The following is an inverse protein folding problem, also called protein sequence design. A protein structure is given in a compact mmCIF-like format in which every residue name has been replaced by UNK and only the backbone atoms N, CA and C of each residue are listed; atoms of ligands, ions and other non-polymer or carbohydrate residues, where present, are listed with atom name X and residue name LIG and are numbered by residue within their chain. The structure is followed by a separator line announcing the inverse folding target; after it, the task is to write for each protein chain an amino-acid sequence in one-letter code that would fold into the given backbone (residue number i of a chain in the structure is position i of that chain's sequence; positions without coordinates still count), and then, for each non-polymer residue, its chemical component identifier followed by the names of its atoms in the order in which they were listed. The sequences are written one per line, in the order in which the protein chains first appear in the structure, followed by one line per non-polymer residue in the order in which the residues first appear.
data_IF_518632207487
#
_entry.id   IF_518632207487
#
_cell.length_a   1.000
_cell.length_b   1.000
_cell.length_c   1.000
_cell.angle_alpha   90.00
_cell.angle_beta   90.00
_cell.angle_gamma   90.00
#
_symmetry.space_group_name_H-M   'P 1'
#
loop_
_entity.id
_entity.type
_entity.pdbx_description
1 polymer ?
#
# COMPACT_ATOMS: atom_id res chain seq x y z
N UNK A 1 -14.31 32.14 16.43
CA UNK A 1 -13.84 30.79 17.12
C UNK A 1 -14.90 29.67 16.39
N UNK A 2 -14.24 29.02 15.80
CA UNK A 2 -15.13 27.83 15.26
C UNK A 2 -14.66 26.35 16.27
N UNK A 3 -16.58 25.75 16.56
CA UNK A 3 -16.69 24.77 17.28
C UNK A 3 -16.79 24.04 16.12
N UNK A 4 -16.22 22.73 16.67
CA UNK A 4 -16.59 21.64 15.80
C UNK A 4 -17.66 20.54 16.84
N UNK A 5 -18.18 20.11 16.68
CA UNK A 5 -18.91 18.88 17.11
C UNK A 5 -19.37 17.70 16.79
N UNK A 6 -18.81 16.73 17.91
CA UNK A 6 -18.94 15.12 17.12
C UNK A 6 -19.94 14.67 17.09
N UNK A 7 -21.08 14.25 16.66
CA UNK A 7 -22.28 14.02 16.07
C UNK A 7 -21.52 12.38 15.17
N UNK A 8 -21.40 11.62 15.70
CA UNK A 8 -21.25 10.07 15.09
C UNK A 8 -20.06 10.33 14.10
N UNK A 9 -19.85 9.52 12.82
CA UNK A 9 -19.44 9.22 12.37
C UNK A 9 -18.59 9.93 11.39
N UNK A 10 -18.89 11.36 10.60
CA UNK A 10 -19.48 12.28 9.65
C UNK A 10 -18.53 13.79 10.42
N UNK A 11 -17.55 13.53 9.98
CA UNK A 11 -17.19 15.34 10.44
C UNK A 11 -17.89 16.35 9.06
N UNK A 12 -18.69 17.14 10.01
CA UNK A 12 -19.35 18.11 9.02
C UNK A 12 -18.60 19.56 9.45
N UNK A 13 -18.57 20.02 7.96
CA UNK A 13 -17.40 21.36 8.34
C UNK A 13 -18.85 22.37 7.77
N UNK A 14 -19.38 23.28 8.69
CA UNK A 14 -20.01 24.47 8.74
C UNK A 14 -19.34 25.59 7.91
N UNK A 15 -19.10 25.80 6.78
CA UNK A 15 -18.83 26.89 5.67
C UNK A 15 -20.01 28.01 6.10
N UNK A 16 -19.64 28.98 5.99
CA UNK A 16 -20.76 30.06 6.12
C UNK A 16 -21.72 30.77 5.18
N UNK A 17 -22.11 29.40 4.46
CA UNK A 17 -23.17 29.66 3.31
C UNK A 17 -23.63 28.18 3.42
N UNK A 18 -24.81 28.14 3.66
CA UNK A 18 -25.47 26.57 4.19
C UNK A 18 -26.08 25.50 3.03
N UNK A 19 -24.60 25.30 2.22
CA UNK A 19 -24.61 24.20 1.08
C UNK A 19 -23.88 22.88 1.91
N UNK A 20 -24.09 22.26 2.74
CA UNK A 20 -23.49 21.28 3.31
C UNK A 20 -22.91 20.09 2.32
N UNK A 21 -22.14 19.94 1.73
CA UNK A 21 -22.48 18.70 1.03
C UNK A 21 -21.61 17.72 1.51
N UNK A 22 -21.59 16.63 1.91
CA UNK A 22 -21.03 15.58 2.39
C UNK A 22 -20.01 14.91 1.78
N UNK A 23 -18.68 14.86 2.41
CA UNK A 23 -17.17 14.67 1.87
C UNK A 23 -17.37 13.26 2.29
N UNK A 24 -18.13 12.14 0.75
CA UNK A 24 -18.07 10.85 0.86
C UNK A 24 -16.27 10.53 0.98
N UNK A 25 -16.30 9.81 2.26
CA UNK A 25 -15.33 8.98 2.66
C UNK A 25 -15.01 7.68 1.78
N UNK A 26 -14.56 7.70 0.60
CA UNK A 26 -13.95 6.77 -0.20
C UNK A 26 -12.99 5.61 1.02
N UNK A 27 -13.33 4.55 1.05
CA UNK A 27 -12.94 3.55 2.15
C UNK A 27 -12.16 3.02 0.97
N UNK A 28 -11.16 2.55 1.35
CA UNK A 28 -9.92 2.32 0.56
C UNK A 28 -9.80 0.60 1.02
N UNK A 29 -10.25 -0.66 0.29
CA UNK A 29 -9.63 -1.63 0.58
C UNK A 29 -8.26 -1.94 0.97
N UNK A 30 -8.20 -2.68 2.19
CA UNK A 30 -7.16 -3.30 3.03
C UNK A 30 -5.96 -4.10 1.96
N UNK A 31 -4.59 -4.29 2.00
CA UNK A 31 -4.00 -5.12 1.52
C UNK A 31 -4.60 -6.66 1.36
N UNK A 32 -4.88 -7.04 2.79
CA UNK A 32 -5.45 -8.03 3.08
C UNK A 32 -6.95 -8.63 2.36
N UNK A 33 -7.42 -7.28 2.48
CA UNK A 33 -8.61 -7.63 1.71
C UNK A 33 -8.98 -7.79 0.33
N UNK A 34 -7.88 -7.42 -0.47
CA UNK A 34 -7.17 -7.08 -1.68
C UNK A 34 -7.03 -8.85 -2.06
N UNK A 35 -6.51 -9.23 -0.97
CA UNK A 35 -5.72 -10.48 -1.32
C UNK A 35 -6.79 -11.68 -1.24
N UNK A 36 -7.94 -11.60 -0.32
CA UNK A 36 -8.67 -12.37 -0.23
C UNK A 36 -9.74 -12.03 -1.15
N UNK A 37 -9.64 -11.49 -2.77
CA UNK A 37 -10.65 -11.49 -3.60
C UNK A 37 -9.57 -11.35 -5.04
N UNK A 38 -8.46 -12.38 -4.54
CA UNK A 38 -7.49 -12.90 -5.74
C UNK A 38 -7.02 -11.65 -6.58
N UNK A 39 -7.03 -10.61 -5.40
CA UNK A 39 -6.32 -9.53 -6.45
C UNK A 39 -4.52 -9.39 -6.24
N UNK A 40 -3.60 -9.72 -7.75
CA UNK A 40 -2.17 -9.90 -6.89
C UNK A 40 -1.46 -8.95 -6.44
N UNK A 41 -0.85 -9.24 -5.36
CA UNK A 41 -0.09 -7.70 -4.33
C UNK A 41 0.47 -6.85 -5.55
N UNK A 42 0.33 -5.79 -5.52
CA UNK A 42 1.08 -4.31 -6.48
C UNK A 42 2.44 -4.73 -6.56
N UNK A 43 3.28 -5.14 -5.24
CA UNK A 43 4.50 -5.18 -5.68
C UNK A 43 4.96 -6.23 -4.94
N UNK A 44 5.08 -7.84 -5.60
CA UNK A 44 5.66 -9.32 -5.19
C UNK A 44 6.91 -9.38 -5.07
N UNK A 45 7.82 -8.73 -5.81
CA UNK A 45 9.44 -8.59 -5.01
C UNK A 45 9.27 -7.68 -3.69
N UNK A 46 8.33 -7.01 -3.70
CA UNK A 46 8.87 -6.41 -1.78
C UNK A 46 8.62 -7.34 -1.21
N UNK A 47 7.34 -8.17 -1.40
CA UNK A 47 6.88 -9.06 -0.31
C UNK A 47 7.84 -10.41 0.05
N UNK A 48 8.26 -10.72 -1.21
CA UNK A 48 9.65 -11.48 -0.75
C UNK A 48 10.81 -10.95 -0.24
N UNK A 49 10.88 -10.18 -0.85
CA UNK A 49 12.27 -9.28 -0.19
C UNK A 49 11.98 -8.82 1.57
N UNK A 50 10.65 -8.46 1.82
CA UNK A 50 10.47 -8.05 3.20
C UNK A 50 10.57 -9.69 3.92
N UNK A 51 10.18 -10.52 3.67
CA UNK A 51 9.99 -11.91 4.14
C UNK A 51 11.89 -12.81 3.90
N UNK A 52 12.67 -12.39 3.28
CA UNK A 52 13.54 -12.87 3.58
C UNK A 52 15.15 -12.22 4.23
N UNK A 53 14.25 -11.07 4.35
CA UNK A 53 15.37 -9.84 4.74
C UNK A 53 14.89 -9.30 6.51
N UNK A 54 13.92 -9.83 6.54
CA UNK A 54 12.98 -9.73 8.12
C UNK A 54 12.64 -7.86 7.85
N UNK A 55 12.16 -6.92 6.88
CA UNK A 55 12.20 -5.95 6.78
C UNK A 55 10.90 -5.53 6.66
N UNK A 56 10.25 -4.44 7.10
CA UNK A 56 9.19 -3.83 7.19
C UNK A 56 8.65 -4.47 5.66
N UNK A 57 7.48 -4.72 5.05
CA UNK A 57 6.40 -4.53 4.06
C UNK A 57 6.86 -3.20 3.04
N UNK A 58 6.55 -1.70 4.02
CA UNK A 58 6.35 -0.82 3.81
C UNK A 58 7.94 0.08 3.13
N UNK A 59 8.85 -1.02 4.04
CA UNK A 59 10.72 -0.05 3.74
C UNK A 59 11.26 -1.37 2.50
N UNK A 60 10.62 -2.49 2.25
CA UNK A 60 10.81 -3.18 1.29
C UNK A 60 10.18 -2.43 0.01
N UNK A 61 9.12 -1.91 -0.43
CA UNK A 61 8.35 -0.94 -0.87
C UNK A 61 9.04 0.28 -1.28
N UNK A 62 9.61 0.72 -0.26
CA UNK A 62 10.62 2.05 -0.86
C UNK A 62 12.14 1.50 -1.30
N UNK A 63 12.35 0.51 -1.22
CA UNK A 63 13.43 -0.22 -1.75
C UNK A 63 13.42 -0.68 -3.46
N UNK A 64 12.21 -1.14 -3.59
CA UNK A 64 11.82 -1.74 -5.10
C UNK A 64 11.44 -0.41 -5.79
N UNK A 65 11.02 0.28 -5.42
CA UNK A 65 10.82 1.93 -5.78
C UNK A 65 11.88 2.69 -6.29
N UNK A 66 13.22 2.49 -5.69
CA UNK A 66 14.37 3.22 -5.81
C UNK A 66 14.21 4.42 -4.70
N UNK A 67 13.47 4.55 -3.55
CA UNK A 67 13.13 5.60 -3.22
C UNK A 67 14.03 5.73 -1.92
N UNK A 68 14.74 4.74 -1.28
CA UNK A 68 15.38 4.52 -0.25
C UNK A 68 16.52 3.52 -1.11
N UNK A 69 17.66 3.49 -0.78
CA UNK A 69 19.19 2.76 -0.66
C UNK A 69 19.73 1.86 -0.23
N UNK A 70 19.33 0.73 -0.11
CA UNK A 70 20.45 0.32 0.94
C UNK A 70 21.23 -0.56 -0.12
N UNK A 71 22.61 -1.12 0.61
CA UNK A 71 23.64 -1.71 -0.57
C UNK A 71 23.08 -3.39 -0.75
N UNK A 72 22.77 -3.69 0.40
CA UNK A 72 22.48 -4.99 0.63
C UNK A 72 21.24 -5.35 -0.08
N UNK A 73 19.96 -4.88 0.32
CA UNK A 73 18.61 -5.00 -0.09
C UNK A 73 18.61 -4.55 -1.54
N UNK A 74 19.32 -3.64 -2.25
CA UNK A 74 19.29 -3.33 -3.68
C UNK A 74 19.43 -4.34 -4.43
N UNK A 75 20.70 -4.69 -3.91
CA UNK A 75 21.58 -5.78 -4.70
C UNK A 75 20.46 -7.45 -4.98
N UNK A 76 19.73 -7.91 -4.24
CA UNK A 76 19.27 -8.85 -4.00
C UNK A 76 17.98 -8.54 -5.45
N UNK A 77 17.05 -8.10 -4.96
CA UNK A 77 16.24 -6.86 -6.27
C UNK A 77 16.24 -7.58 -7.52
N UNK A 78 17.10 -7.68 -8.27
CA UNK A 78 17.59 -8.02 -9.89
C UNK A 78 17.12 -9.78 -9.49
N UNK A 79 17.74 -10.64 -8.32
CA UNK A 79 17.24 -11.92 -8.54
C UNK A 79 16.57 -12.47 -7.63
N UNK A 80 15.32 -11.30 -7.06
CA UNK A 80 14.33 -11.67 -6.60
C UNK A 80 13.18 -12.06 -7.76
N UNK A 81 13.30 -10.80 -8.58
CA UNK A 81 12.82 -10.76 -10.38
C UNK A 81 12.90 -11.81 -10.83
N UNK A 82 14.72 -11.96 -11.45
CA UNK A 82 14.24 -13.36 -11.99
C UNK A 82 13.56 -14.79 -11.63
N UNK A 83 13.31 -14.95 -10.68
CA UNK A 83 12.86 -15.82 -9.30
C UNK A 83 11.16 -15.82 -10.11
N UNK A 84 10.82 -14.55 -9.77
CA UNK A 84 9.31 -14.44 -10.31
C UNK A 84 8.76 -14.26 -12.00
N UNK A 85 9.72 -14.44 -12.74
CA UNK A 85 9.82 -14.77 -14.05
C UNK A 85 9.93 -16.29 -14.74
N UNK A 86 11.19 -16.90 -13.65
CA UNK A 86 10.89 -18.18 -13.63
C UNK A 86 9.28 -18.71 -13.00
N UNK A 87 9.04 -18.38 -12.12
CA UNK A 87 8.08 -19.09 -11.53
C UNK A 87 6.37 -18.47 -12.66
N UNK A 88 6.46 -17.61 -13.46
CA UNK A 88 5.36 -17.32 -14.04
C UNK A 88 5.41 -18.40 -15.49
N UNK A 89 6.47 -18.57 -15.96
CA UNK A 89 6.88 -19.33 -17.12
C UNK A 89 6.83 -20.93 -16.72
N UNK A 90 6.70 -21.36 -15.52
CA UNK A 90 6.76 -22.39 -15.15
C UNK A 90 4.99 -22.76 -15.00
N UNK A 91 4.26 -21.69 -14.71
CA UNK A 91 2.77 -21.68 -14.90
C UNK A 91 2.28 -21.61 -15.85
N UNK A 92 2.89 -21.04 -16.93
CA UNK A 92 1.97 -20.63 -18.15
C UNK A 92 2.57 -22.09 -18.72
#
# INVERSE_FOLDING_TARGET
MNRTEKNGDLLTVVTGEGNIRPKRRRYRLSAQAKARMGRPAKYPEAKILSQRFEVSYSYAIKIVKGLVHSRILSAAVPAIRAELVAKQEATA
#
